data_IF_791662317234
#
_entry.id   IF_791662317234
#
_cell.length_a   1.000
_cell.length_b   1.000
_cell.length_c   1.000
_cell.angle_alpha   90.00
_cell.angle_beta   90.00
_cell.angle_gamma   90.00
#
_symmetry.space_group_name_H-M   'P 1'
#
loop_
_entity.id
_entity.type
_entity.pdbx_description
1 polymer ?
#
# COMPACT_ATOMS: atom_id res chain seq x y z
N UNK A 1 30.00 7.08 18.65
CA UNK A 1 28.95 6.40 18.37
C UNK A 1 27.83 6.51 19.55
N UNK A 2 28.05 6.27 20.56
CA UNK A 2 26.66 6.63 22.02
C UNK A 2 26.37 7.93 21.92
N UNK A 3 26.19 9.02 21.45
CA UNK A 3 25.45 10.53 21.55
C UNK A 3 23.96 9.75 20.35
N UNK A 4 24.32 9.26 19.18
CA UNK A 4 23.28 9.19 17.79
C UNK A 4 22.29 8.31 18.55
N UNK A 5 22.43 7.16 19.31
CA UNK A 5 21.34 6.61 19.77
C UNK A 5 20.35 7.26 20.98
N UNK A 6 20.69 7.95 21.79
CA UNK A 6 20.52 8.72 22.67
C UNK A 6 18.98 9.69 22.72
N UNK A 7 19.20 9.83 21.32
CA UNK A 7 18.02 11.01 20.14
C UNK A 7 17.21 10.00 19.79
N UNK A 8 17.71 9.19 19.36
CA UNK A 8 16.40 7.91 19.12
C UNK A 8 15.69 7.57 19.89
N UNK A 9 16.14 6.69 20.95
CA UNK A 9 15.60 6.49 22.24
C UNK A 9 14.74 7.53 23.03
N UNK A 10 14.91 8.69 23.37
CA UNK A 10 14.34 9.77 23.88
C UNK A 10 13.14 10.23 22.93
N UNK A 11 13.34 10.08 21.16
CA UNK A 11 11.82 10.20 20.85
C UNK A 11 11.13 9.19 20.73
N UNK A 12 12.01 7.99 20.91
CA UNK A 12 11.06 6.36 20.91
C UNK A 12 10.29 6.75 22.54
N UNK A 13 10.93 6.97 23.43
CA UNK A 13 10.25 7.22 25.03
C UNK A 13 9.47 8.34 24.46
N UNK A 14 9.44 9.44 23.75
CA UNK A 14 8.36 10.61 24.28
C UNK A 14 7.11 9.89 23.21
N UNK A 15 7.39 9.70 22.39
CA UNK A 15 5.95 8.93 21.84
C UNK A 15 5.38 7.74 22.64
N UNK A 16 5.26 6.83 23.40
CA UNK A 16 5.57 6.32 24.60
C UNK A 16 4.41 6.72 25.57
N UNK A 17 5.21 8.22 26.37
CA UNK A 17 4.67 8.76 27.67
C UNK A 17 3.25 9.81 26.98
N UNK A 18 2.75 10.05 25.62
CA UNK A 18 2.00 11.00 26.05
C UNK A 18 0.30 10.50 25.88
N UNK A 19 0.35 10.37 26.97
CA UNK A 19 -1.30 10.47 27.37
C UNK A 19 -1.91 9.14 27.50
N UNK A 20 -1.99 8.78 28.31
CA UNK A 20 -3.06 7.55 29.15
C UNK A 20 -4.61 8.15 29.17
N UNK A 21 -5.31 7.83 27.67
CA UNK A 21 -6.72 8.49 27.97
C UNK A 21 -7.70 6.92 27.74
N UNK A 22 -8.87 6.88 28.61
CA UNK A 22 -9.84 5.96 28.97
C UNK A 22 -9.80 5.44 27.28
N UNK A 23 -9.61 4.15 27.42
CA UNK A 23 -9.52 3.19 25.59
C UNK A 23 -11.25 3.06 26.06
N UNK A 24 -12.25 3.55 25.16
CA UNK A 24 -13.40 2.56 24.36
C UNK A 24 -12.87 1.99 23.56
N UNK A 25 -13.20 0.99 23.47
CA UNK A 25 -12.43 -0.29 22.33
C UNK A 25 -13.02 0.66 21.27
N UNK A 26 -12.00 0.68 19.91
CA UNK A 26 -12.23 1.32 19.13
C UNK A 26 -12.00 0.78 17.52
N UNK A 27 -12.55 0.94 16.43
CA UNK A 27 -12.56 0.55 15.73
C UNK A 27 -11.18 0.71 15.12
N UNK A 28 -10.12 0.64 14.62
CA UNK A 28 -8.91 0.30 14.00
C UNK A 28 -9.03 0.82 12.64
N UNK A 29 -9.02 2.07 11.86
CA UNK A 29 -8.71 2.04 10.48
C UNK A 29 -7.73 1.88 9.72
N UNK A 30 -7.13 1.14 8.74
CA UNK A 30 -5.95 0.66 8.68
C UNK A 30 -6.35 1.30 6.99
N UNK A 31 -5.72 2.73 6.63
CA UNK A 31 -5.87 3.33 5.81
C UNK A 31 -4.47 4.07 5.24
N UNK A 32 -3.38 3.33 5.99
CA UNK A 32 -1.92 3.59 5.76
C UNK A 32 -1.34 3.07 4.73
N UNK A 33 -0.79 3.86 4.04
CA UNK A 33 -0.14 3.01 3.16
C UNK A 33 1.42 3.95 2.25
N UNK A 34 2.35 3.56 1.93
CA UNK A 34 3.21 4.24 1.59
C UNK A 34 3.16 4.99 -0.12
N UNK A 35 3.41 5.12 -0.69
CA UNK A 35 3.75 5.89 -2.06
C UNK A 35 3.29 5.08 -2.93
N UNK A 36 4.02 3.65 -2.71
CA UNK A 36 3.65 1.89 -3.75
C UNK A 36 2.24 1.67 -3.53
N UNK A 37 1.37 2.04 -1.95
CA UNK A 37 0.42 2.03 -1.77
C UNK A 37 0.68 0.44 -0.51
N UNK A 38 1.50 -0.02 -0.47
CA UNK A 38 2.11 -1.16 0.23
C UNK A 38 1.66 -0.68 2.23
N UNK A 39 1.59 -1.62 3.07
CA UNK A 39 1.56 -1.17 4.17
C UNK A 39 1.76 -2.48 4.98
N UNK A 40 2.28 -2.90 6.11
CA UNK A 40 2.59 -4.17 7.17
C UNK A 40 0.90 -4.36 7.44
N UNK A 41 0.20 -2.99 7.51
CA UNK A 41 -0.97 -3.13 8.30
C UNK A 41 -2.34 -3.36 8.17
N UNK A 42 -2.60 -4.38 7.74
CA UNK A 42 -3.58 -5.26 7.02
C UNK A 42 -4.58 -5.17 8.05
N UNK A 43 -5.31 -4.48 8.23
CA UNK A 43 -6.43 -4.84 8.95
C UNK A 43 -8.30 -5.00 8.42
N UNK A 44 -9.18 -6.13 8.95
CA UNK A 44 -9.90 -6.13 8.28
C UNK A 44 -11.15 -5.19 7.97
N UNK A 45 -10.67 -4.05 7.00
CA UNK A 45 -11.66 -3.03 6.84
C UNK A 45 -11.78 -2.73 5.05
N UNK A 46 -13.15 -3.07 4.60
CA UNK A 46 -13.12 -2.63 3.39
C UNK A 46 -13.34 -1.15 2.83
N UNK A 47 -12.68 -0.64 1.54
CA UNK A 47 -12.55 0.50 1.62
C UNK A 47 -12.32 0.10 -0.29
N UNK A 48 -13.41 1.60 -0.72
CA UNK A 48 -12.36 2.06 -2.35
C UNK A 48 -11.48 3.44 -1.95
N UNK A 49 -10.47 3.58 -2.79
CA UNK A 49 -9.72 4.50 -2.73
C UNK A 49 -8.65 4.88 -3.65
N UNK A 50 -7.98 5.76 -3.83
CA UNK A 50 -6.90 6.59 -4.25
C UNK A 50 -6.04 7.32 -4.10
N UNK A 51 -4.63 6.08 -4.53
CA UNK A 51 -2.99 6.90 -4.18
C UNK A 51 -2.85 7.18 -5.25
N UNK A 52 -2.16 8.50 -5.13
CA UNK A 52 -1.66 9.76 -5.95
C UNK A 52 -0.45 9.25 -6.58
N UNK A 53 0.31 8.75 -5.78
CA UNK A 53 1.87 8.48 -5.58
C UNK A 53 1.96 7.45 -7.20
N UNK A 54 1.75 5.86 -6.49
CA UNK A 54 1.64 4.93 -7.72
C UNK A 54 0.24 5.02 -8.81
N UNK A 55 -0.26 6.44 -8.89
CA UNK A 55 -1.48 6.38 -9.48
C UNK A 55 -2.51 5.13 -9.64
N UNK A 56 -3.33 4.70 -8.49
CA UNK A 56 -3.98 3.53 -8.16
C UNK A 56 -5.39 3.65 -7.34
N UNK A 57 -6.32 3.08 -8.57
CA UNK A 57 -7.76 2.61 -7.35
C UNK A 57 -7.31 1.74 -7.17
N UNK A 58 -8.19 1.43 -6.16
CA UNK A 58 -7.96 0.48 -5.35
C UNK A 58 -9.65 0.01 -4.83
N UNK A 59 -10.20 -1.00 -4.60
CA UNK A 59 -11.07 -1.53 -3.77
C UNK A 59 -10.68 -2.41 -2.79
N UNK A 60 -10.80 -2.71 -2.15
CA UNK A 60 -10.82 -4.06 -0.59
C UNK A 60 -12.17 -4.17 -0.06
N UNK A 61 -12.16 -5.49 -0.02
CA UNK A 61 -13.14 -6.00 0.69
C UNK A 61 -12.83 -7.48 1.91
N UNK A 62 -13.48 -7.18 3.32
CA UNK A 62 -13.31 -8.06 4.32
C UNK A 62 -14.70 -8.65 4.19
N UNK A 63 -14.26 -9.74 4.84
CA UNK A 63 -15.43 -10.91 5.69
C UNK A 63 -15.11 -10.82 6.88
N UNK A 64 -15.34 -11.03 7.64
CA UNK A 64 -15.19 -11.75 9.39
C UNK A 64 -16.48 -11.62 9.54
N UNK A 65 -16.65 -13.52 10.20
CA UNK A 65 -17.73 -13.69 10.75
C UNK A 65 -17.49 -13.40 12.36
N UNK A 66 -18.45 -12.52 13.28
CA UNK A 66 -18.35 -12.39 14.22
C UNK A 66 -18.25 -12.98 15.34
N UNK A 67 -17.78 -12.88 16.60
CA UNK A 67 -17.86 -13.68 17.56
C UNK A 67 -19.46 -13.77 18.01
N UNK A 68 -20.10 -14.99 17.89
CA UNK A 68 -21.68 -15.40 18.19
C UNK A 68 -21.86 -15.99 19.55
N UNK A 69 -22.84 -15.56 20.39
CA UNK A 69 -22.67 -16.48 21.78
C UNK A 69 -23.02 -17.86 21.14
N UNK A 70 -22.35 -18.66 22.05
CA UNK A 70 -23.13 -20.53 21.94
C UNK A 70 -23.85 -20.65 22.01
N UNK A 71 -24.96 -20.96 20.98
CA UNK A 71 -26.38 -21.25 21.54
C UNK A 71 -26.58 -22.15 22.17
N UNK A 72 -25.72 -23.18 22.60
CA UNK A 72 -25.39 -24.10 23.50
C UNK A 72 -25.11 -24.17 24.96
N UNK A 73 -24.33 -22.92 25.20
CA UNK A 73 -23.42 -22.57 26.14
C UNK A 73 -24.12 -20.82 26.08
N UNK A 74 -24.76 -20.04 26.89
CA UNK A 74 -25.11 -18.83 26.49
C UNK A 74 -23.92 -18.04 27.09
N UNK A 75 -23.11 -18.25 27.97
CA UNK A 75 -22.20 -18.13 28.96
C UNK A 75 -20.86 -18.27 28.07
N UNK A 76 -20.95 -19.00 27.01
CA UNK A 76 -19.92 -18.66 26.30
C UNK A 76 -19.66 -18.19 24.76
N UNK A 77 -19.02 -17.30 24.47
CA UNK A 77 -19.06 -16.99 23.18
C UNK A 77 -18.34 -17.80 22.09
N UNK A 78 -18.62 -18.17 21.48
CA UNK A 78 -17.65 -18.79 19.82
C UNK A 78 -17.26 -17.71 19.34
N UNK A 79 -16.01 -17.62 19.18
CA UNK A 79 -14.73 -16.53 18.54
C UNK A 79 -14.40 -17.16 17.54
N UNK A 80 -15.57 -16.68 16.16
CA UNK A 80 -14.41 -16.66 14.62
C UNK A 80 -13.46 -15.85 14.88
N UNK A 81 -12.23 -16.27 14.74
CA UNK A 81 -11.29 -15.30 14.77
C UNK A 81 -10.85 -14.96 13.55
N UNK A 82 -11.01 -15.96 12.22
CA UNK A 82 -10.32 -15.97 10.90
C UNK A 82 -11.42 -14.82 10.38
N UNK A 83 -10.54 -13.88 9.20
CA UNK A 83 -11.27 -13.52 8.05
C UNK A 83 -10.29 -13.49 6.87
N UNK A 84 -11.63 -13.61 6.22
CA UNK A 84 -10.50 -13.18 4.85
C UNK A 84 -11.18 -12.08 3.66
N UNK A 85 -10.62 -12.31 2.62
CA UNK A 85 -10.54 -10.29 2.25
C UNK A 85 -10.34 -10.60 0.61
N UNK A 86 -10.71 -9.95 -0.23
CA UNK A 86 -10.43 -9.45 -1.38
C UNK A 86 -9.83 -7.95 -1.98
N UNK A 87 -8.60 -7.91 -2.28
CA UNK A 87 -7.83 -6.86 -2.53
C UNK A 87 -8.07 -6.96 -4.22
N UNK A 88 -8.43 -5.63 -4.91
CA UNK A 88 -8.12 -5.15 -6.60
C UNK A 88 -8.06 -3.90 -6.36
N UNK A 89 -6.65 -3.68 -7.45
CA UNK A 89 -6.42 -1.91 -7.79
C UNK A 89 -5.89 -2.03 -9.22
N UNK A 90 -6.20 -1.26 -9.73
CA UNK A 90 -5.76 -0.66 -11.13
C UNK A 90 -4.90 0.09 -11.00
N UNK A 91 -4.03 -0.15 -11.31
CA UNK A 91 -2.86 1.33 -11.47
C UNK A 91 -2.43 1.64 -13.07
N UNK A 92 -2.09 2.90 -13.01
CA UNK A 92 -1.16 3.19 -14.28
C UNK A 92 0.23 3.15 -14.14
N UNK A 93 1.08 2.80 -15.18
CA UNK A 93 2.75 2.97 -15.19
C UNK A 93 2.78 4.10 -15.60
N UNK A 94 3.82 4.87 -14.30
CA UNK A 94 4.75 5.65 -15.04
C UNK A 94 3.42 7.21 -14.55
N UNK A 95 2.26 7.06 -13.69
CA UNK A 95 1.52 7.94 -12.51
C UNK A 95 0.67 8.37 -13.60
N UNK A 96 -0.27 8.87 -12.47
CA UNK A 96 -1.62 9.71 -13.12
C UNK A 96 -0.97 11.35 -13.89
N UNK A 97 -0.13 11.66 -13.78
CA UNK A 97 1.06 12.71 -14.43
C UNK A 97 0.58 12.55 -16.08
N UNK A 98 1.24 11.03 -16.33
CA UNK A 98 0.85 10.77 -17.54
C UNK A 98 0.07 10.55 -18.75
N UNK A 99 -1.25 10.56 -17.75
CA UNK A 99 -2.50 10.18 -18.00
C UNK A 99 -3.24 11.72 -18.77
N UNK A 100 -2.22 12.80 -17.91
CA UNK A 100 -2.59 13.86 -18.58
C UNK A 100 -1.56 14.64 -19.20
N UNK A 101 -0.67 14.51 -19.43
CA UNK A 101 0.62 15.11 -20.31
C UNK A 101 0.69 14.40 -21.73
N UNK A 102 0.60 13.11 -21.46
CA UNK A 102 1.56 12.15 -23.10
C UNK A 102 -0.75 11.38 -23.20
N UNK A 103 -1.44 11.64 -22.87
CA UNK A 103 -2.70 10.83 -23.22
C UNK A 103 -2.84 9.58 -23.47
N UNK A 104 -1.50 8.76 -22.79
CA UNK A 104 -1.23 7.82 -22.54
C UNK A 104 -0.88 6.83 -21.11
N UNK A 105 -2.06 5.79 -20.95
CA UNK A 105 -2.37 4.77 -20.33
C UNK A 105 -2.12 3.24 -20.41
N UNK A 106 -0.88 3.06 -19.76
CA UNK A 106 -0.41 1.61 -19.50
C UNK A 106 -0.92 0.97 -18.47
N UNK A 107 -2.08 0.39 -18.64
CA UNK A 107 -3.01 -0.13 -17.77
C UNK A 107 -2.51 -1.51 -16.97
N UNK A 108 -2.19 -1.63 -15.04
CA UNK A 108 -1.25 -2.88 -14.97
C UNK A 108 -2.71 -2.95 -14.07
N UNK A 109 -3.54 -4.25 -13.98
CA UNK A 109 -4.14 -4.23 -13.02
C UNK A 109 -3.67 -5.60 -12.03
N UNK A 110 -3.92 -5.54 -10.95
CA UNK A 110 -3.86 -6.22 -9.49
C UNK A 110 -4.86 -7.07 -8.95
N UNK A 111 -4.49 -8.61 -8.45
CA UNK A 111 -5.76 -8.92 -7.46
C UNK A 111 -4.84 -9.74 -6.54
N UNK A 112 -5.70 -9.78 -5.24
CA UNK A 112 -4.60 -10.35 -3.80
C UNK A 112 -6.08 -10.93 -3.11
N UNK A 113 -5.66 -12.24 -2.89
CA UNK A 113 -6.69 -12.87 -1.45
C UNK A 113 -5.94 -12.81 -0.10
N UNK A 114 -6.64 -12.30 0.99
CA UNK A 114 -6.04 -11.92 2.50
C UNK A 114 -6.81 -13.72 2.81
N UNK A 115 -6.24 -13.99 4.18
CA UNK A 115 -6.63 -14.80 5.10
C UNK A 115 -5.86 -14.27 6.06
N UNK A 116 -6.81 -14.14 6.94
CA UNK A 116 -5.94 -14.12 8.48
C UNK A 116 -6.83 -14.15 10.04
N UNK A 117 -5.80 -14.42 11.25
CA UNK A 117 -6.56 -14.98 12.13
C UNK A 117 -6.20 -13.97 13.43
N UNK A 118 -7.40 -13.11 14.06
CA UNK A 118 -7.19 -12.21 14.99
C UNK A 118 -7.08 -12.99 16.96
N UNK A 119 -6.53 -12.14 17.37
CA UNK A 119 -6.29 -12.39 18.84
C UNK A 119 -5.46 -13.42 18.87
N UNK A 120 -4.40 -14.01 18.07
CA UNK A 120 -3.27 -14.92 18.42
C UNK A 120 -2.86 -15.34 19.11
N UNK A 121 -1.88 -14.07 19.83
CA UNK A 121 -1.05 -13.96 21.33
C UNK A 121 -2.24 -13.59 21.79
N UNK A 122 -2.77 -12.59 22.02
CA UNK A 122 -3.50 -11.43 22.94
C UNK A 122 -5.14 -11.74 22.62
N UNK A 123 -5.56 -12.69 23.99
CA UNK A 123 -7.45 -12.19 23.54
C UNK A 123 -7.96 -11.31 23.57
N UNK A 124 -8.55 -10.73 22.72
CA UNK A 124 -8.66 -9.33 22.60
C UNK A 124 -10.35 -9.28 23.68
N UNK A 125 -11.27 -10.12 24.05
CA UNK A 125 -12.07 -10.12 24.74
C UNK A 125 -11.93 -11.36 25.86
N UNK A 126 -12.48 -11.56 27.06
CA UNK A 126 -13.07 -12.54 27.89
C UNK A 126 -14.06 -13.15 27.98
N UNK A 127 -13.94 -14.30 28.34
CA UNK A 127 -15.09 -15.76 28.42
C UNK A 127 -16.70 -14.31 28.38
N UNK A 128 -16.64 -13.68 28.72
CA UNK A 128 -17.74 -12.85 28.98
C UNK A 128 -17.92 -11.57 27.69
N UNK A 129 -16.92 -11.23 27.15
CA UNK A 129 -17.16 -10.61 26.29
C UNK A 129 -16.80 -9.37 26.41
N UNK A 130 -16.08 -9.10 27.47
CA UNK A 130 -15.67 -8.44 28.01
C UNK A 130 -13.95 -7.45 27.43
N UNK A 131 -13.53 -6.49 27.36
CA UNK A 131 -12.11 -6.46 26.43
C UNK A 131 -10.97 -7.06 27.61
N UNK A 132 -10.46 -7.87 27.38
CA UNK A 132 -8.69 -8.23 28.25
C UNK A 132 -8.10 -7.39 28.07
N UNK A 133 -7.50 -6.58 29.71
CA UNK A 133 -6.51 -5.39 29.71
C UNK A 133 -5.76 -5.94 30.27
N UNK A 134 -4.04 -5.41 29.68
CA UNK A 134 -2.97 -5.92 30.07
C UNK A 134 -2.61 -4.92 31.07
N UNK A 135 -1.22 -4.95 32.06
CA UNK A 135 -0.21 -4.49 32.54
C UNK A 135 -1.25 -3.34 33.19
N UNK A 136 0.21 -2.52 34.05
CA UNK A 136 -0.46 -1.81 34.62
C UNK A 136 -1.28 -0.51 34.51
N UNK A 137 -1.71 -0.58 33.21
CA UNK A 137 -2.17 0.48 32.75
C UNK A 137 -3.91 0.29 31.76
N UNK A 138 -4.03 -0.97 32.10
CA UNK A 138 -5.17 -1.93 31.59
C UNK A 138 -4.97 -1.31 30.40
N UNK A 139 -4.47 -1.24 29.83
CA UNK A 139 -4.69 -1.24 28.20
C UNK A 139 -4.96 -2.36 27.48
N UNK A 140 -6.39 -2.73 26.82
CA UNK A 140 -6.90 -3.88 25.67
C UNK A 140 -5.33 -4.17 24.48
N UNK A 141 -5.49 -4.73 24.14
CA UNK A 141 -4.46 -5.53 23.54
C UNK A 141 -4.96 -6.68 22.30
N UNK A 142 -5.11 -6.08 20.70
CA UNK A 142 -5.55 -7.22 19.76
C UNK A 142 -4.27 -7.87 19.04
N UNK A 143 -3.97 -8.57 18.81
CA UNK A 143 -3.13 -8.71 17.72
C UNK A 143 -3.86 -9.48 16.08
N UNK A 144 -3.13 -9.39 15.20
CA UNK A 144 -3.68 -10.43 14.42
C UNK A 144 -2.47 -10.67 13.06
N UNK A 145 -2.61 -11.85 12.58
CA UNK A 145 -1.98 -12.60 11.52
C UNK A 145 -2.41 -12.33 10.16
N UNK A 146 -1.98 -11.85 9.24
CA UNK A 146 -2.32 -12.12 8.05
C UNK A 146 -1.31 -12.39 6.52
N UNK A 147 -2.30 -13.68 6.12
CA UNK A 147 -1.12 -13.93 4.90
C UNK A 147 -2.35 -13.31 3.56
N UNK A 148 -1.55 -13.01 2.76
CA UNK A 148 -1.58 -12.25 1.64
C UNK A 148 -0.70 -12.72 0.22
N UNK A 149 -2.30 -13.59 -0.65
CA UNK A 149 -1.31 -13.81 -1.94
C UNK A 149 -2.29 -13.33 -3.16
N UNK A 150 -1.13 -12.78 -4.24
CA UNK A 150 -2.18 -12.03 -5.04
C UNK A 150 -0.87 -11.75 -6.30
N UNK A 151 -1.51 -11.36 -7.38
CA UNK A 151 -1.07 -11.70 -9.12
C UNK A 151 -1.40 -10.52 -9.53
N UNK A 152 -0.32 -10.31 -10.24
CA UNK A 152 -0.44 -8.55 -11.05
C UNK A 152 -0.12 -9.05 -12.59
N UNK A 153 -1.17 -8.41 -13.65
CA UNK A 153 -0.65 -8.24 -15.21
C UNK A 153 -0.52 -7.14 -15.53
N UNK A 154 0.14 -6.44 -16.36
CA UNK A 154 0.63 -5.69 -17.05
C UNK A 154 0.73 -6.00 -18.80
N UNK A 155 0.54 -4.87 -19.80
CA UNK A 155 1.09 -4.54 -21.16
C UNK A 155 1.82 -3.84 -21.18
N UNK A 156 3.32 -3.83 -21.43
CA UNK A 156 4.24 -2.41 -22.01
C UNK A 156 3.84 -2.40 -23.64
N UNK A 157 4.45 -1.56 -23.84
CA UNK A 157 4.95 -0.99 -25.05
C UNK A 157 6.57 -0.29 -25.17
N UNK A 158 7.30 -1.17 -25.82
CA UNK A 158 8.67 -0.85 -25.32
C UNK A 158 9.18 -0.39 -26.67
N UNK A 159 10.70 0.39 -26.19
CA UNK A 159 11.64 0.53 -27.73
C UNK A 159 12.98 0.27 -27.55
N UNK A 160 13.50 -0.66 -28.50
CA UNK A 160 14.73 -0.84 -28.33
C UNK A 160 14.92 -0.51 -29.96
N UNK A 161 16.08 0.76 -29.89
CA UNK A 161 16.39 1.42 -31.48
C UNK A 161 17.76 0.16 -31.81
N UNK A 162 18.11 -0.69 -31.36
CA UNK A 162 18.90 -1.96 -31.66
C UNK A 162 18.09 -2.89 -32.32
N UNK A 163 17.27 -3.35 -32.47
CA UNK A 163 15.89 -3.87 -33.24
C UNK A 163 15.73 -3.45 -34.61
N UNK A 164 15.65 -4.28 -35.61
CA UNK A 164 14.96 -3.77 -37.09
C UNK A 164 14.15 -2.90 -37.24
N UNK A 165 14.08 -1.54 -37.78
CA UNK A 165 12.75 -0.73 -37.81
C UNK A 165 11.48 -1.39 -37.51
N UNK A 166 10.67 -2.20 -38.12
CA UNK A 166 9.72 -3.09 -38.15
C UNK A 166 9.06 -3.72 -36.79
N UNK A 167 10.58 -3.97 -35.83
CA UNK A 167 10.13 -4.19 -34.51
C UNK A 167 10.85 -3.70 -33.45
N UNK A 168 11.34 -2.08 -33.66
CA UNK A 168 11.76 -1.02 -32.84
C UNK A 168 10.55 -1.02 -31.75
N UNK A 169 9.60 -1.10 -32.01
CA UNK A 169 8.15 -1.37 -31.10
C UNK A 169 7.88 -1.71 -30.96
N UNK A 170 7.60 -3.01 -30.11
CA UNK A 170 7.48 -4.17 -29.44
C UNK A 170 6.58 -4.47 -28.15
N UNK A 171 5.66 -5.20 -27.86
CA UNK A 171 4.36 -5.52 -26.38
C UNK A 171 5.49 -6.27 -25.83
N UNK A 172 5.18 -6.36 -24.38
CA UNK A 172 5.86 -6.94 -23.25
C UNK A 172 4.92 -7.35 -22.04
N UNK A 173 4.40 -8.39 -22.09
CA UNK A 173 3.59 -9.08 -21.18
C UNK A 173 4.03 -9.36 -19.78
N UNK A 174 3.88 -8.77 -18.62
CA UNK A 174 4.72 -8.73 -17.16
C UNK A 174 3.37 -9.58 -16.86
N UNK A 175 3.69 -10.56 -15.92
CA UNK A 175 3.14 -11.39 -14.88
C UNK A 175 3.78 -11.37 -13.67
N UNK A 176 3.52 -10.43 -12.59
CA UNK A 176 4.04 -10.37 -11.21
C UNK A 176 3.20 -11.37 -10.53
N UNK A 177 3.47 -11.78 -9.63
CA UNK A 177 2.99 -12.56 -8.45
C UNK A 177 3.63 -11.77 -6.72
N UNK A 178 2.46 -11.50 -5.83
CA UNK A 178 3.00 -11.22 -4.20
C UNK A 178 2.91 -12.10 -3.36
N UNK A 179 3.77 -12.90 -2.18
CA UNK A 179 3.06 -13.12 -1.26
C UNK A 179 3.22 -12.48 -0.17
N UNK A 180 2.74 -11.88 0.93
CA UNK A 180 3.31 -11.33 2.10
C UNK A 180 2.59 -12.03 3.29
N UNK A 181 3.25 -11.80 4.57
CA UNK A 181 2.99 -12.54 6.27
C UNK A 181 2.87 -10.94 6.37
N UNK A 182 2.04 -10.66 7.22
CA UNK A 182 1.90 -9.74 8.23
C UNK A 182 1.58 -9.67 9.58
N UNK A 183 2.33 -9.16 10.73
CA UNK A 183 1.98 -9.29 11.80
C UNK A 183 1.70 -8.10 12.36
N UNK A 184 0.71 -7.80 12.98
CA UNK A 184 -0.03 -6.50 13.86
C UNK A 184 -0.54 -6.79 15.14
N UNK A 185 -0.16 -5.56 15.72
CA UNK A 185 -1.14 -5.20 17.33
C UNK A 185 -1.06 -3.90 17.04
N UNK A 186 -2.44 -3.74 17.85
CA UNK A 186 -3.13 -2.93 18.20
C UNK A 186 -3.20 -2.62 19.94
N UNK A 187 -2.73 -1.57 20.71
CA UNK A 187 -3.10 -1.16 21.78
C UNK A 187 -3.70 0.24 21.61
N UNK A 188 -4.67 -0.17 23.13
CA UNK A 188 -5.30 0.79 23.41
C UNK A 188 -6.33 1.05 22.69
N UNK A 189 -6.59 0.66 21.06
CA UNK A 189 -7.55 1.06 20.19
C UNK A 189 -6.69 1.94 19.62
N UNK A 190 -5.57 2.61 19.69
CA UNK A 190 -4.69 3.88 19.44
C UNK A 190 -3.85 4.31 19.05
N UNK A 191 -3.21 2.49 19.22
CA UNK A 191 -1.57 2.52 18.60
C UNK A 191 -1.50 1.17 17.97
N UNK A 192 -1.29 1.39 16.45
CA UNK A 192 -0.76 0.05 15.67
C UNK A 192 0.47 0.10 15.36
N UNK A 193 1.12 -0.97 15.52
CA UNK A 193 2.32 -1.44 15.20
C UNK A 193 2.54 -3.00 14.54
N UNK A 194 3.09 -2.71 12.89
CA UNK A 194 3.02 -3.65 11.98
C UNK A 194 4.30 -3.71 11.47
N UNK A 195 4.48 -5.30 11.25
CA UNK A 195 5.60 -5.96 10.35
C UNK A 195 4.99 -6.59 9.61
N UNK A 196 5.74 -6.71 8.57
CA UNK A 196 5.45 -7.71 7.58
C UNK A 196 6.61 -8.35 6.54
N UNK A 197 6.49 -9.36 5.75
CA UNK A 197 8.01 -9.89 4.72
C UNK A 197 7.08 -10.17 3.48
N UNK A 198 7.34 -9.65 2.67
CA UNK A 198 6.63 -10.05 1.42
C UNK A 198 7.85 -10.47 0.04
N UNK A 199 7.93 -11.13 -0.27
CA UNK A 199 8.04 -11.48 -1.90
C UNK A 199 7.14 -11.83 -2.91
N UNK A 200 7.64 -10.68 -4.06
CA UNK A 200 6.91 -10.04 -4.69
C UNK A 200 8.09 -10.44 -5.94
N UNK A 201 7.38 -10.68 -7.27
CA UNK A 201 7.71 -10.09 -8.62
C UNK A 201 7.32 -8.99 -9.50
N UNK A 202 8.56 -8.47 -9.81
CA UNK A 202 8.25 -6.81 -9.97
C UNK A 202 9.12 -7.06 -11.31
N UNK A 203 8.96 -5.55 -11.62
CA UNK A 203 9.99 -5.22 -12.97
C UNK A 203 10.38 -3.49 -12.66
N UNK A 204 10.83 -3.00 -13.70
CA UNK A 204 11.76 -1.75 -13.44
C UNK A 204 10.81 -1.00 -15.04
N UNK A 205 9.44 -1.09 -14.84
CA UNK A 205 8.78 0.20 -15.92
C UNK A 205 8.79 1.61 -15.36
N UNK A 206 8.88 2.15 -14.15
CA UNK A 206 8.82 3.08 -13.61
C UNK A 206 10.19 3.89 -13.94
N UNK A 207 11.04 2.67 -13.95
CA UNK A 207 12.94 3.16 -14.57
C UNK A 207 13.07 3.44 -15.75
N UNK A 208 12.05 3.43 -16.93
CA UNK A 208 12.09 3.59 -17.83
C UNK A 208 11.80 4.55 -18.63
N UNK A 209 12.50 5.44 -19.70
CA UNK A 209 12.16 6.86 -19.90
C UNK A 209 10.70 6.57 -21.11
N UNK A 210 9.94 7.19 -20.68
CA UNK A 210 8.96 7.49 -21.54
C UNK A 210 9.28 7.69 -22.72
N UNK A 211 8.96 7.71 -24.25
CA UNK A 211 8.53 8.34 -25.59
C UNK A 211 7.60 8.01 -26.12
N UNK A 212 7.81 8.98 -27.21
CA UNK A 212 6.29 9.20 -27.55
C UNK A 212 7.22 9.18 -29.37
N UNK A 213 6.13 8.47 -30.22
CA UNK A 213 6.14 7.94 -31.91
C UNK A 213 5.72 8.82 -32.45
N UNK A 214 5.52 9.52 -33.72
CA UNK A 214 4.82 9.46 -34.44
C UNK A 214 5.29 9.29 -36.11
N UNK A 215 3.93 8.03 -36.58
CA UNK A 215 4.36 7.06 -37.76
C UNK A 215 3.53 8.06 -38.20
N UNK A 216 3.78 8.16 -39.52
CA UNK A 216 3.28 8.64 -40.95
C UNK A 216 3.10 7.37 -41.64
N UNK A 217 2.04 7.10 -42.24
CA UNK A 217 1.25 6.10 -43.29
C UNK A 217 1.11 7.16 -44.41
N UNK A 218 1.92 7.13 -45.82
CA UNK A 218 1.86 8.03 -46.56
C UNK A 218 0.77 7.18 -47.60
N UNK A 219 0.00 7.15 -48.19
CA UNK A 219 -1.09 6.78 -49.17
C UNK A 219 -0.92 7.19 -50.51
N UNK A 220 -0.36 7.03 -51.86
CA UNK A 220 -0.48 7.77 -53.06
C UNK A 220 -1.91 7.10 -53.41
N UNK A 221 -2.77 8.21 -53.93
CA UNK A 221 -3.82 8.18 -54.84
C UNK A 221 -2.90 7.42 -56.64
N UNK A 222 -4.22 6.08 -56.96
CA UNK A 222 -3.38 5.37 -58.10
C UNK A 222 -3.44 6.55 -59.20
N UNK A 223 -3.74 7.44 -59.15
CA UNK A 223 -3.65 8.51 -60.12
C UNK A 223 -2.40 9.67 -60.14
N UNK A 224 -1.70 9.75 -58.98
CA UNK A 224 -0.38 10.31 -58.31
C UNK A 224 -0.84 11.39 -58.03
N UNK A 225 -1.79 11.95 -58.06
CA UNK A 225 -2.17 13.53 -57.88
C UNK A 225 -2.76 14.18 -56.59
N UNK A 226 -2.97 12.80 -55.45
CA UNK A 226 -3.04 13.45 -54.22
C UNK A 226 -2.59 12.25 -52.93
N UNK A 227 -2.00 12.74 -52.14
CA UNK A 227 -1.53 11.69 -51.00
C UNK A 227 -2.01 12.09 -49.79
N UNK A 228 -2.59 10.39 -49.14
CA UNK A 228 -3.68 10.64 -47.89
C UNK A 228 -2.00 10.60 -46.69
N UNK A 229 -1.95 11.23 -45.81
CA UNK A 229 -1.38 10.86 -44.61
C UNK A 229 -1.86 10.57 -43.71
N UNK A 230 -1.91 9.22 -42.94
CA UNK A 230 -2.24 8.68 -41.90
C UNK A 230 -1.11 8.28 -40.75
N UNK A 231 -1.59 9.28 -39.44
CA UNK A 231 -0.94 9.98 -38.14
C UNK A 231 -1.16 8.78 -37.58
N UNK A 232 -0.10 8.03 -36.51
CA UNK A 232 -0.49 7.31 -35.47
C UNK A 232 0.63 7.86 -34.60
N UNK A 233 -0.19 8.49 -33.21
CA UNK A 233 1.12 8.48 -32.26
C UNK A 233 0.66 7.46 -31.25
N UNK A 234 2.37 6.68 -30.99
CA UNK A 234 2.40 5.94 -30.12
C UNK A 234 3.72 5.83 -28.84
N UNK A 235 3.52 5.97 -27.77
CA UNK A 235 3.76 6.21 -26.79
C UNK A 235 4.51 4.77 -26.15
N UNK A 236 5.87 4.68 -25.96
CA UNK A 236 6.52 3.49 -25.60
C UNK A 236 7.20 4.02 -24.72
N UNK A 237 8.11 3.19 -23.89
CA UNK A 237 9.38 2.81 -22.84
C UNK A 237 10.81 2.46 -23.60
N UNK A 238 11.79 3.45 -23.79
CA UNK A 238 12.61 3.17 -24.15
C UNK A 238 13.92 3.50 -22.80
N UNK A 239 13.97 1.51 -22.68
CA UNK A 239 15.78 1.13 -21.90
C UNK A 239 15.29 -0.22 -21.89
N UNK A 240 16.70 -0.46 -20.84
CA UNK A 240 16.25 -2.06 -20.68
C UNK A 240 15.23 -2.15 -19.53
N UNK A 241 14.02 -2.83 -20.17
CA UNK A 241 13.02 -4.13 -19.56
C UNK A 241 13.72 -5.36 -18.96
N UNK A 242 13.54 -5.29 -17.50
CA UNK A 242 13.66 -6.07 -16.83
C UNK A 242 12.79 -6.61 -15.81
N UNK A 243 12.26 -8.35 -15.56
CA UNK A 243 11.82 -8.77 -14.00
C UNK A 243 12.67 -9.09 -13.12
N UNK A 244 12.48 -9.07 -11.91
CA UNK A 244 13.54 -9.49 -10.70
C UNK A 244 12.45 -9.92 -9.86
N UNK A 245 12.59 -10.18 -8.63
CA UNK A 245 12.23 -11.01 -7.41
C UNK A 245 12.92 -10.12 -6.26
N UNK A 246 11.34 -9.36 -5.87
CA UNK A 246 12.01 -8.63 -4.44
C UNK A 246 11.78 -9.10 -2.85
N UNK A 247 12.40 -9.30 -1.99
CA UNK A 247 12.12 -9.39 -1.02
C UNK A 247 12.00 -8.15 -0.43
N UNK A 248 10.71 -7.55 0.60
CA UNK A 248 10.66 -6.62 1.01
C UNK A 248 10.56 -6.95 2.89
N UNK A 249 10.82 -6.10 3.49
CA UNK A 249 10.78 -6.42 5.31
C UNK A 249 10.17 -4.82 5.46
N UNK A 250 9.21 -4.66 6.18
CA UNK A 250 8.13 -3.40 6.61
C UNK A 250 8.47 -3.44 7.70
N UNK A 251 8.06 -2.21 8.86
CA UNK A 251 8.09 -2.11 9.98
C UNK A 251 7.03 -0.73 9.07
N UNK A 252 5.39 -0.23 10.33
CA UNK A 252 4.86 0.52 10.12
C UNK A 252 4.24 0.84 12.01
N UNK A 253 4.35 1.89 12.37
CA UNK A 253 3.68 2.66 13.70
C UNK A 253 2.85 3.53 13.13
N UNK A 254 1.79 3.38 13.84
CA UNK A 254 0.57 4.46 13.79
C UNK A 254 -0.20 4.93 15.23
N UNK A 255 -0.35 6.16 15.13
CA UNK A 255 -1.04 6.72 16.57
C UNK A 255 -1.87 7.54 15.72
N UNK A 256 -3.18 7.63 16.72
CA UNK A 256 -4.29 8.15 16.52
C UNK A 256 -4.02 9.41 17.98
N UNK A 257 -4.43 10.44 17.97
CA UNK A 257 -4.42 11.78 19.04
C UNK A 257 -5.60 11.99 19.21
N UNK A 258 -6.69 11.63 18.74
CA UNK A 258 -7.66 11.80 19.05
C UNK A 258 -9.08 10.89 18.92
N UNK A 259 -8.72 9.43 19.54
CA UNK A 259 -9.42 8.61 19.23
C UNK A 259 -10.92 8.95 19.87
N UNK A 260 -11.67 8.62 19.42
CA UNK A 260 -13.18 8.96 19.22
C UNK A 260 -13.96 10.35 19.65
N UNK A 261 -13.15 11.73 18.95
CA UNK A 261 -13.80 12.61 18.51
C UNK A 261 -14.48 12.55 17.25
N UNK A 262 -15.42 13.41 16.59
CA UNK A 262 -15.93 13.66 15.36
C UNK A 262 -14.81 13.65 14.15
N UNK A 263 -13.63 13.93 14.16
CA UNK A 263 -12.51 13.90 13.74
C UNK A 263 -11.34 13.44 14.13
N UNK A 264 -10.73 12.12 13.96
CA UNK A 264 -9.81 11.74 14.36
C UNK A 264 -8.57 12.17 13.66
N UNK A 265 -7.34 12.46 14.39
CA UNK A 265 -6.15 12.41 13.39
C UNK A 265 -5.39 11.26 13.60
N UNK A 266 -4.54 11.17 12.86
CA UNK A 266 -3.29 10.09 12.60
C UNK A 266 -2.02 10.25 12.55
N UNK A 267 -0.79 10.10 12.98
CA UNK A 267 0.06 10.09 12.53
C UNK A 267 0.95 8.59 12.35
N UNK A 268 1.30 8.09 10.89
CA UNK A 268 1.67 6.96 10.29
C UNK A 268 3.24 6.96 10.43
N UNK A 269 3.98 6.33 11.00
CA UNK A 269 5.60 6.10 10.41
C UNK A 269 5.98 5.29 9.95
N UNK A 270 6.77 4.70 8.80
CA UNK A 270 6.73 3.88 8.08
C UNK A 270 8.38 3.47 7.89
N UNK A 271 8.51 2.26 7.63
CA UNK A 271 10.44 2.16 7.18
C UNK A 271 10.03 0.68 6.47
N UNK A 272 10.97 0.51 4.91
CA UNK A 272 10.72 -0.92 3.88
C UNK A 272 12.26 -0.78 3.41
N UNK A 273 12.55 -2.43 3.88
CA UNK A 273 13.84 -2.54 3.41
C UNK A 273 13.79 -3.65 2.30
N UNK A 274 14.02 -2.82 1.08
CA UNK A 274 14.04 -3.91 -0.21
C UNK A 274 15.24 -4.52 -0.65
N UNK A 275 15.30 -5.87 -0.49
CA UNK A 275 16.39 -6.49 -1.04
C UNK A 275 16.14 -6.81 -2.56
N UNK A 276 16.72 -6.26 -3.58
CA UNK A 276 16.94 -6.62 -4.90
C UNK A 276 18.10 -7.55 -5.29
N UNK A 277 18.64 -8.11 -6.39
CA UNK A 277 19.55 -8.59 -6.72
C UNK A 277 21.26 -8.21 -6.44
N UNK A 278 21.27 -6.93 -6.25
CA UNK A 278 22.13 -6.11 -6.16
C UNK A 278 22.85 -5.38 -4.77
N UNK A 279 21.52 -4.44 -4.35
CA UNK A 279 22.23 -3.92 -2.79
C UNK A 279 20.71 -3.96 -1.89
N UNK A 280 20.75 -3.76 -0.55
CA UNK A 280 19.55 -3.35 -0.19
C UNK A 280 19.27 -2.14 0.27
N UNK A 281 17.81 -1.71 -0.33
CA UNK A 281 17.66 -0.22 -0.45
C UNK A 281 16.35 -0.17 0.82
N UNK A 282 16.84 1.48 1.39
CA UNK A 282 16.18 1.83 2.79
C UNK A 282 14.93 2.78 2.16
N UNK A 283 13.60 2.55 2.37
CA UNK A 283 13.22 3.69 2.18
C UNK A 283 12.16 3.93 3.96
N UNK A 284 11.73 5.11 4.07
CA UNK A 284 11.08 5.33 4.84
C UNK A 284 10.25 6.59 5.02
N UNK A 285 8.93 6.64 5.51
CA UNK A 285 7.89 7.84 5.62
C UNK A 285 7.27 8.37 6.24
N UNK A 286 7.12 9.77 6.50
CA UNK A 286 5.97 10.17 7.71
C UNK A 286 4.76 10.35 7.03
N UNK A 287 3.62 9.67 7.57
CA UNK A 287 2.44 9.71 7.08
C UNK A 287 1.09 11.17 7.67
N UNK A 288 0.44 11.32 7.56
CA UNK A 288 -0.86 12.85 8.45
C UNK A 288 -1.65 12.55 7.74
N UNK A 289 -2.56 11.70 8.14
CA UNK A 289 -4.04 10.98 7.67
C UNK A 289 -5.68 11.90 8.94
N UNK A 290 -6.30 12.02 8.21
CA UNK A 290 -7.43 12.69 8.72
C UNK A 290 -8.71 11.62 8.13
N UNK A 291 -9.36 11.63 9.45
CA UNK A 291 -10.86 10.57 9.66
C UNK A 291 -12.17 11.34 10.36
N UNK A 292 -12.69 12.04 9.28
CA UNK A 292 -13.93 12.54 10.05
C UNK A 292 -14.67 11.62 10.08
N UNK A 293 -16.03 11.94 10.98
CA UNK A 293 -17.03 10.78 11.26
C UNK A 293 -17.89 10.41 9.72
N UNK A 294 -17.42 10.94 8.84
CA UNK A 294 -17.91 10.46 7.62
C UNK A 294 -16.99 9.39 7.11
N UNK A 295 -17.88 8.57 5.89
CA UNK A 295 -16.67 7.78 5.45
C UNK A 295 -15.56 7.61 4.38
N UNK A 296 -15.22 8.89 4.81
CA UNK A 296 -13.74 9.34 3.88
C UNK A 296 -12.91 9.66 4.94
N UNK A 297 -11.89 8.94 4.28
CA UNK A 297 -10.47 9.39 5.19
C UNK A 297 -9.88 9.88 3.96
N UNK A 298 -8.60 10.51 4.58
CA UNK A 298 -7.49 11.19 3.83
C UNK A 298 -6.01 11.14 4.34
N UNK A 299 -5.01 11.19 4.03
CA UNK A 299 -3.81 11.91 4.06
C UNK A 299 -2.74 12.14 3.25
N UNK A 300 -2.16 12.86 4.20
CA UNK A 300 -0.82 13.36 3.23
C UNK A 300 0.69 12.47 3.40
N UNK A 301 1.25 12.05 2.95
CA UNK A 301 2.41 11.10 3.32
C UNK A 301 3.99 12.09 2.71
N UNK A 302 5.14 11.60 3.31
CA UNK A 302 6.67 12.73 2.95
C UNK A 302 7.67 11.23 2.76
N UNK A 303 8.14 10.85 2.10
CA UNK A 303 8.74 9.34 1.91
C UNK A 303 10.03 9.79 1.54
N UNK A 304 10.95 8.72 1.83
CA UNK A 304 12.12 8.92 0.89
C UNK A 304 12.56 7.35 -0.04
N UNK A 305 12.48 7.80 -1.30
CA UNK A 305 12.87 6.59 -2.15
C UNK A 305 14.25 6.00 -1.83
N UNK A 306 14.96 6.47 -1.48
CA UNK A 306 16.74 5.62 -1.15
C UNK A 306 16.81 6.99 -0.08
N UNK A 307 16.93 6.01 1.42
CA UNK A 307 17.51 7.08 2.70
C UNK A 307 18.74 6.48 2.52
N UNK A 308 20.04 5.38 2.03
CA UNK A 308 21.00 5.26 2.10
C UNK A 308 21.48 5.61 0.68
N UNK A 309 21.11 6.07 -0.64
CA UNK A 309 21.52 6.77 -1.33
C UNK A 309 22.15 5.33 -2.52
N UNK A 310 21.62 4.53 -2.49
CA UNK A 310 22.47 3.33 -3.63
C UNK A 310 21.57 3.39 -5.00
N UNK A 311 20.43 3.92 -5.21
CA UNK A 311 19.87 3.91 -6.64
C UNK A 311 20.26 5.16 -6.80
N UNK A 312 19.73 6.18 -6.28
CA UNK A 312 19.56 7.79 -6.78
C UNK A 312 21.03 7.81 -7.55
N UNK A 313 20.81 8.45 -8.47
CA UNK A 313 21.86 9.16 -9.10
C UNK A 313 22.71 10.41 -8.44
N UNK A 314 22.04 11.23 -7.77
CA UNK A 314 22.70 12.32 -7.09
C UNK A 314 22.43 11.72 -5.60
N UNK A 315 23.68 12.84 -5.24
CA UNK A 315 24.26 12.51 -3.83
C UNK A 315 22.62 13.53 -2.84
N UNK A 316 21.92 14.67 -3.44
CA UNK A 316 21.46 15.53 -2.54
C UNK A 316 20.14 14.52 -2.20
N UNK A 317 19.93 14.83 -0.97
CA UNK A 317 18.77 14.07 -0.44
C UNK A 317 17.66 14.34 -0.09
N UNK A 318 16.93 15.65 -0.73
CA UNK A 318 16.02 16.52 -0.81
C UNK A 318 15.71 15.85 -2.54
N UNK A 319 16.24 15.44 -3.43
CA UNK A 319 15.56 14.77 -4.71
C UNK A 319 15.09 13.32 -4.65
N UNK A 320 15.32 12.72 -3.17
CA UNK A 320 14.79 11.42 -3.19
C UNK A 320 13.88 11.49 -2.11
N UNK A 321 13.03 12.81 -2.15
CA UNK A 321 12.10 12.69 -1.43
C UNK A 321 10.85 12.90 -1.73
N UNK A 322 9.79 12.36 -1.86
CA UNK A 322 8.07 11.80 -2.92
C UNK A 322 7.56 12.17 -1.73
N UNK A 323 6.28 13.00 -2.22
CA UNK A 323 5.05 13.59 -1.50
C UNK A 323 3.87 12.67 -1.86
N UNK A 324 2.88 12.31 -1.84
CA UNK A 324 1.74 11.72 -2.24
C UNK A 324 0.48 12.46 -1.23
N UNK A 325 -0.46 12.03 -1.98
CA UNK A 325 -1.92 12.29 -1.34
C UNK A 325 -2.67 10.53 -1.26
N UNK A 326 -3.54 10.66 -0.21
CA UNK A 326 -4.23 9.07 0.14
C UNK A 326 -5.70 9.81 -0.05
N UNK A 327 -6.68 9.09 -0.41
CA UNK A 327 -7.99 8.91 -0.13
C UNK A 327 -8.79 8.13 -0.34
N UNK A 328 -9.57 7.53 1.04
CA UNK A 328 -10.10 6.33 0.69
C UNK A 328 -11.59 6.68 1.49
N UNK A 329 -12.72 6.31 0.75
CA UNK A 329 -13.82 5.62 1.59
C UNK A 329 -14.13 4.53 1.72
N UNK A 330 -14.53 4.25 3.26
CA UNK A 330 -14.82 3.44 4.15
C UNK A 330 -16.22 2.52 3.58
N UNK A 331 -15.88 0.96 3.22
CA UNK A 331 -17.19 0.47 3.21
C UNK A 331 -17.71 -0.06 3.99
N UNK A 332 -18.98 -0.17 4.53
CA UNK A 332 -19.36 -1.09 5.20
C UNK A 332 -19.31 -2.41 5.04
N UNK A 333 -18.78 -2.89 6.44
CA UNK A 333 -17.85 -4.56 6.49
C UNK A 333 -19.93 -5.33 6.77
N UNK A 334 -19.50 -6.19 5.89
CA UNK A 334 -20.61 -7.26 6.15
C UNK A 334 -20.16 -8.45 7.29
N UNK A 335 -20.82 -8.85 8.53
CA UNK A 335 -20.39 -9.24 9.39
C UNK A 335 -19.91 -8.97 10.61
N UNK A 336 -19.06 -7.70 10.63
CA UNK A 336 -18.64 -6.87 11.64
C UNK A 336 -20.01 -5.81 12.08
N UNK A 337 -19.83 -5.86 13.36
CA UNK A 337 -21.18 -5.22 13.97
C UNK A 337 -20.60 -4.04 13.66
N UNK A 338 -21.55 -2.84 12.95
CA UNK A 338 -21.69 -1.66 13.74
C UNK A 338 -21.36 -1.35 14.96
N UNK A 339 -20.85 -0.84 15.15
CA UNK A 339 -20.20 -0.21 16.97
C UNK A 339 -21.66 0.40 17.41
#
# INVERSE_FOLDING_TARGET
>A
MKKKYFLLYLFILSLFNLVSHESKAQTFKPIFEDGEGRSSIIAPLGFLGVNTENSSIRFQYFYSRSAELNPKIPAEIKRNRFYWGVDVAGSAAGGLSNLFSYGSFTPGTSASLFLGHRSLFFPALDKQGAPVLHGKNEAAIEDWLTLRVGGQVANYTLYDENLPFANQIFSEKFRGYLTQLAYNVLIGGATSIGVSWDVARENNIDDLTPVQFRQQTVVPDPSGQTTRIFEREVNAYAGGYESFIQNTFSLDAVRYFTPASDINYALHAYGRLKHDHAQPVYRAGLGFYLFPQSKIAGGVFVESGDLTNKISGTPQFSKRIDMGLTVKFILPGLGVPSP
#
